data_IF_866023489556
#
_entry.id   IF_866023489556
#
_cell.length_a   1.000
_cell.length_b   1.000
_cell.length_c   1.000
_cell.angle_alpha   90.00
_cell.angle_beta   90.00
_cell.angle_gamma   90.00
#
_symmetry.space_group_name_H-M   'P 1'
#
loop_
_entity.id
_entity.type
_entity.pdbx_description
1 polymer ?
#
# COMPACT_ATOMS: atom_id res chain seq x y z
N UNK A 1 7.84 -0.34 -4.76
CA UNK A 1 7.73 0.82 -4.23
C UNK A 1 7.86 0.51 -2.49
N UNK A 2 8.30 2.34 -1.83
CA UNK A 2 8.94 1.80 -0.61
C UNK A 2 7.74 2.35 0.39
N UNK A 3 8.05 1.30 1.71
CA UNK A 3 7.24 2.22 2.93
C UNK A 3 7.06 3.31 3.34
N UNK A 4 6.06 4.02 3.78
CA UNK A 4 6.32 5.63 3.90
C UNK A 4 6.64 5.50 5.19
N UNK A 5 6.57 4.70 6.28
CA UNK A 5 6.54 4.80 7.35
C UNK A 5 8.65 4.11 7.79
N UNK A 6 8.51 2.75 7.34
CA UNK A 6 10.06 2.39 7.55
C UNK A 6 10.82 2.18 6.51
N UNK A 7 10.54 2.85 5.27
CA UNK A 7 11.53 2.95 4.13
C UNK A 7 11.62 1.67 3.29
N UNK A 8 10.86 0.52 3.69
CA UNK A 8 11.11 -1.26 3.48
C UNK A 8 10.29 -1.02 2.05
N UNK A 9 10.60 -2.40 1.10
CA UNK A 9 10.07 -2.84 0.10
C UNK A 9 8.89 -2.69 -0.01
N UNK A 10 8.13 -2.42 -0.67
CA UNK A 10 6.35 -2.90 -0.31
C UNK A 10 6.58 -3.29 -1.92
N UNK A 11 6.08 -4.72 -2.01
CA UNK A 11 5.42 -5.55 -2.84
C UNK A 11 4.33 -5.53 -3.54
N UNK A 12 3.54 -4.46 -4.45
CA UNK A 12 2.43 -4.27 -4.94
C UNK A 12 2.06 -5.24 -6.16
N UNK A 13 1.07 -6.13 -6.10
CA UNK A 13 0.88 -6.64 -6.78
C UNK A 13 0.55 -6.33 -7.75
N UNK A 14 0.38 -6.61 -9.48
CA UNK A 14 -0.03 -6.17 -10.25
C UNK A 14 -1.71 -6.48 -10.63
N UNK A 15 -2.31 -7.43 -10.32
CA UNK A 15 -3.68 -7.59 -10.11
C UNK A 15 -4.22 -6.17 -8.26
N UNK A 16 -3.53 -6.04 -8.19
CA UNK A 16 -3.85 -5.20 -6.94
C UNK A 16 -4.87 -4.02 -7.58
N UNK A 17 -6.17 -3.95 -6.89
CA UNK A 17 -7.33 -3.14 -7.06
C UNK A 17 -6.72 -1.90 -6.27
N UNK A 18 -7.39 -0.45 -6.85
CA UNK A 18 -7.98 0.77 -6.10
C UNK A 18 -9.03 0.20 -4.86
N UNK A 19 -8.79 0.63 -3.65
CA UNK A 19 -9.31 -0.07 -2.27
C UNK A 19 -8.75 -1.12 -1.76
N UNK A 20 -7.69 -1.60 -2.27
CA UNK A 20 -7.22 -2.97 -1.65
C UNK A 20 -6.07 -2.39 -0.80
N UNK A 21 -6.26 -3.34 0.52
CA UNK A 21 -5.16 -3.15 1.56
C UNK A 21 -3.91 -4.06 1.50
N UNK A 22 -2.79 -2.80 1.65
CA UNK A 22 -1.38 -3.62 1.33
C UNK A 22 -0.62 -3.76 2.92
N UNK A 23 -0.53 -4.43 3.01
CA UNK A 23 0.46 -4.41 4.85
C UNK A 23 1.56 -4.49 4.59
N UNK A 24 2.79 -3.79 5.27
CA UNK A 24 4.01 -3.76 5.16
C UNK A 24 4.08 -4.71 5.95
N UNK A 25 5.10 -6.10 4.97
CA UNK A 25 5.87 -7.00 6.19
C UNK A 25 7.01 -6.82 7.09
N UNK A 26 7.35 -5.67 7.03
CA UNK A 26 8.51 -5.13 7.69
C UNK A 26 8.04 -4.46 8.80
N UNK A 27 7.15 -2.86 8.86
CA UNK A 27 7.02 -2.40 10.41
C UNK A 27 5.24 -3.21 10.91
N UNK A 28 4.68 -3.86 9.81
CA UNK A 28 3.28 -3.88 9.97
C UNK A 28 1.92 -2.58 9.42
N UNK A 29 2.66 -1.67 9.29
CA UNK A 29 1.70 -0.63 8.69
C UNK A 29 0.86 -1.19 7.80
N UNK A 30 -0.46 -0.76 7.54
CA UNK A 30 -1.84 -0.83 6.18
C UNK A 30 -1.78 0.27 5.52
N UNK A 31 -1.94 0.14 4.14
CA UNK A 31 -1.97 1.22 3.22
C UNK A 31 -3.10 0.62 2.34
N UNK A 32 -4.02 1.58 2.19
CA UNK A 32 -5.05 1.53 0.79
C UNK A 32 -4.50 1.93 -0.07
N UNK A 33 -4.97 1.15 -1.37
CA UNK A 33 -4.42 1.34 -2.74
C UNK A 33 -5.64 2.94 -3.21
N UNK A 34 -5.29 3.75 -3.11
CA UNK A 34 -5.64 5.16 -3.66
C UNK A 34 -6.35 5.27 -4.57
N UNK A 35 -4.99 5.27 -6.19
CA UNK A 35 -5.03 4.99 -7.20
C UNK A 35 -4.40 4.36 -8.07
N UNK A 36 -4.61 3.66 -9.10
CA UNK A 36 -3.82 3.02 -9.78
C UNK A 36 -4.14 3.10 -11.24
N UNK A 37 -2.88 4.01 -12.26
CA UNK A 37 -2.72 4.01 -13.07
C UNK A 37 -1.51 3.13 -14.15
N UNK A 38 -1.40 2.25 -14.89
CA UNK A 38 -0.37 1.75 -15.77
C UNK A 38 0.74 0.57 -14.01
N UNK A 39 1.72 1.27 -14.23
CA UNK A 39 2.38 1.12 -13.45
C UNK A 39 2.83 2.15 -12.06
N UNK A 40 2.01 3.06 -11.88
CA UNK A 40 2.28 4.19 -11.03
C UNK A 40 0.92 3.37 -10.06
N UNK A 41 1.18 3.48 -8.82
CA UNK A 41 0.35 3.42 -7.44
C UNK A 41 0.31 4.57 -6.69
N UNK A 42 -0.52 4.61 -5.96
CA UNK A 42 -0.56 5.64 -4.91
C UNK A 42 -1.23 5.04 -3.68
N UNK A 43 -0.36 5.19 -2.75
CA UNK A 43 -0.89 4.48 -1.62
C UNK A 43 -1.70 5.55 -0.94
N UNK A 44 -2.47 4.91 0.35
CA UNK A 44 -2.78 6.10 1.65
C UNK A 44 -3.02 5.22 2.96
N UNK A 45 -2.61 6.32 3.97
CA UNK A 45 -2.68 5.20 5.21
C UNK A 45 -4.32 4.43 5.33
N UNK A 46 -3.97 3.00 5.61
CA UNK A 46 -5.44 2.60 5.77
C UNK A 46 -6.65 2.75 6.78
N UNK A 47 -7.79 3.37 6.61
CA UNK A 47 -8.45 3.54 8.02
C UNK A 47 -8.56 2.47 8.89
N UNK A 48 -7.92 3.01 10.28
CA UNK A 48 -8.26 2.02 11.21
C UNK A 48 -9.61 2.03 11.97
N UNK A 49 -10.06 0.50 11.97
CA UNK A 49 -11.37 0.65 12.59
C UNK A 49 -11.28 1.04 14.07
N UNK A 50 -11.53 2.24 14.60
CA UNK A 50 -11.92 2.64 15.79
C UNK A 50 -13.27 1.55 16.74
#
# INVERSE_FOLDING_TARGET
MNCQDCDATLNIPDDAAVGEIISCPDCGADFEIAKKVGSTVELKQAESVG
#
